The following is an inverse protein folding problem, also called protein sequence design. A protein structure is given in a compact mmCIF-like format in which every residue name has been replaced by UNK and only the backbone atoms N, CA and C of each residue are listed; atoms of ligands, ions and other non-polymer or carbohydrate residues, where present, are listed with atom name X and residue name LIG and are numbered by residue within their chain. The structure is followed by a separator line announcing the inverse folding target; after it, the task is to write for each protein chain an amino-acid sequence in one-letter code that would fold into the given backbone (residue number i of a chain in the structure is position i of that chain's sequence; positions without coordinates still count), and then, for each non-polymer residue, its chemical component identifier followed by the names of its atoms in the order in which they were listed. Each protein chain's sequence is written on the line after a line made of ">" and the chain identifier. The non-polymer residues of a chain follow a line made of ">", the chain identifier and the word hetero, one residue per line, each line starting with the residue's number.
data_IF_267938463910
#
_entry.id   IF_267938463910
#
_cell.length_a   1.000
_cell.length_b   1.000
_cell.length_c   1.000
_cell.angle_alpha   90.00
_cell.angle_beta   90.00
_cell.angle_gamma   90.00
#
_symmetry.space_group_name_H-M   'P 1'
#
loop_
_entity.id
_entity.type
_entity.pdbx_description
1 polymer ?
#
# COMPACT_ATOMS: atom_id res chain seq x y z
N UNK A 1 0.75 -12.04 2.31
CA UNK A 1 1.12 -11.80 0.74
C UNK A 1 2.18 -10.46 0.51
N UNK A 2 2.98 -10.83 -0.76
CA UNK A 2 3.67 -9.33 -0.57
C UNK A 2 4.24 -8.53 -1.61
N UNK A 3 3.11 -9.34 -2.82
CA UNK A 3 2.88 -8.49 -4.08
C UNK A 3 1.25 -8.10 -4.42
N UNK A 4 1.19 -6.84 -5.17
CA UNK A 4 0.18 -7.25 -6.52
C UNK A 4 0.68 -6.07 -7.09
N UNK A 5 -0.36 -6.64 -8.77
CA UNK A 5 -0.62 -5.88 -9.49
C UNK A 5 -1.67 -4.69 -10.21
N UNK A 6 -1.50 -4.09 -10.21
CA UNK A 6 -2.59 -2.84 -9.77
C UNK A 6 -2.51 -2.46 -11.51
N UNK A 7 -3.85 -2.25 -12.53
CA UNK A 7 -3.92 -1.20 -13.37
C UNK A 7 -4.49 0.19 -12.81
N UNK A 8 -3.99 1.18 -12.79
CA UNK A 8 -4.17 2.70 -12.31
C UNK A 8 -4.66 3.24 -13.97
N UNK A 9 -5.43 3.92 -13.32
CA UNK A 9 -5.94 5.43 -14.49
C UNK A 9 -5.01 5.93 -14.25
N UNK A 10 -4.61 7.06 -15.29
CA UNK A 10 -3.97 8.28 -15.51
C UNK A 10 -4.53 9.65 -14.24
N UNK A 11 -3.00 9.88 -13.70
CA UNK A 11 -3.56 11.08 -12.77
C UNK A 11 -3.04 10.71 -11.36
N UNK A 12 -2.97 11.07 -10.33
CA UNK A 12 -1.97 11.42 -8.94
C UNK A 12 -2.66 10.60 -7.96
N UNK A 13 -1.82 9.34 -7.66
CA UNK A 13 -2.06 8.31 -6.64
C UNK A 13 -0.82 8.69 -5.46
N UNK A 14 -1.61 8.39 -4.24
CA UNK A 14 -0.86 8.13 -2.83
C UNK A 14 -0.55 6.71 -2.81
N UNK A 15 -0.03 6.11 -2.65
CA UNK A 15 -0.02 4.75 -2.46
C UNK A 15 1.03 4.34 -0.72
N UNK A 16 0.53 3.34 -0.03
CA UNK A 16 0.43 3.28 1.26
C UNK A 16 0.67 1.78 1.79
N UNK A 17 2.17 0.86 1.90
CA UNK A 17 1.85 -0.19 2.89
C UNK A 17 1.56 -0.37 4.20
N UNK A 18 0.52 -1.28 4.45
CA UNK A 18 0.30 -1.80 6.02
C UNK A 18 0.58 -3.00 5.92
N UNK A 19 1.35 -3.25 7.32
CA UNK A 19 1.89 -4.43 7.65
C UNK A 19 1.00 -5.06 8.39
N UNK A 20 0.52 -6.51 8.00
CA UNK A 20 -0.32 -7.53 8.45
C UNK A 20 0.41 -8.67 9.20
N UNK A 21 -0.18 -9.17 10.65
CA UNK A 21 0.36 -10.67 10.85
C UNK A 21 0.33 -11.65 9.84
N UNK A 22 0.31 -12.99 10.47
CA UNK A 22 -0.15 -14.23 9.75
C UNK A 22 -1.09 -14.65 9.48
N UNK A 23 -1.72 -14.07 9.86
CA UNK A 23 -3.35 -14.05 9.56
C UNK A 23 -3.80 -12.56 8.88
N UNK A 24 -3.26 -11.85 7.81
CA UNK A 24 -3.17 -10.63 7.52
C UNK A 24 -4.00 -10.10 8.49
N UNK A 25 -4.12 -9.92 9.89
CA UNK A 25 -4.57 -8.91 10.71
C UNK A 25 -3.65 -7.88 11.53
N UNK A 26 -3.98 -6.52 10.61
CA UNK A 26 -3.32 -4.98 11.06
C UNK A 26 -2.60 -5.67 12.69
N UNK A 27 -1.37 -4.98 12.78
CA UNK A 27 -0.56 -5.27 14.20
C UNK A 27 -1.52 -3.97 14.73
N UNK A 28 -1.77 -3.66 16.24
CA UNK A 28 -1.69 -2.78 17.09
C UNK A 28 -0.97 -2.12 17.88
N UNK A 29 -0.81 -0.87 17.32
CA UNK A 29 -0.47 0.26 16.75
C UNK A 29 -0.15 -0.24 15.49
N UNK A 30 -1.23 0.33 14.16
CA UNK A 30 -0.53 -0.31 13.25
C UNK A 30 0.58 0.56 12.83
N UNK A 31 1.46 -0.66 11.98
CA UNK A 31 2.47 -0.63 10.79
C UNK A 31 2.34 -0.14 9.79
N UNK A 32 2.81 0.72 8.66
CA UNK A 32 2.55 1.74 8.11
C UNK A 32 4.27 2.05 7.32
N UNK A 33 4.27 1.90 5.90
CA UNK A 33 5.42 2.84 5.24
C UNK A 33 5.36 4.18 5.22
N UNK A 34 6.30 4.70 4.74
CA UNK A 34 6.10 6.17 4.66
C UNK A 34 5.21 5.71 2.91
N UNK A 35 4.23 7.02 2.77
CA UNK A 35 3.53 7.09 1.78
C UNK A 35 4.30 7.36 0.49
N UNK A 36 4.64 6.98 -0.78
CA UNK A 36 4.48 7.40 -2.02
C UNK A 36 3.71 8.33 -2.81
N UNK A 37 4.09 8.92 -3.53
CA UNK A 37 3.17 9.83 -4.62
C UNK A 37 3.83 9.45 -5.22
N UNK A 38 3.09 8.76 -6.52
CA UNK A 38 3.09 8.64 -8.31
C UNK A 38 1.89 9.24 -8.96
N UNK A 39 2.77 9.69 -10.52
CA UNK A 39 2.12 10.49 -11.30
C UNK A 39 1.74 9.51 -12.15
N UNK A 40 0.55 8.77 -12.72
CA UNK A 40 0.42 7.86 -14.16
C UNK A 40 -0.32 8.12 -14.93
N UNK A 41 0.67 8.43 -16.55
CA UNK A 41 0.40 8.80 -17.66
C UNK A 41 -0.64 8.17 -18.54
#
# INVERSE_FOLDING_TARGET
>A
QTEVTLDLEPGIHRLQLLLGDHHHVPHNPAILSEPVVITVE
#
